data_IF_157359360567
#
_entry.id   IF_157359360567
#
_cell.length_a   1.000
_cell.length_b   1.000
_cell.length_c   1.000
_cell.angle_alpha   90.00
_cell.angle_beta   90.00
_cell.angle_gamma   90.00
#
_symmetry.space_group_name_H-M   'P 1'
#
loop_
_entity.id
_entity.type
_entity.pdbx_description
1 polymer ?
#
# COMPACT_ATOMS: atom_id res chain seq x y z
N UNK A 1 63.29 -7.82 59.63
CA UNK A 1 62.08 -8.20 59.80
C UNK A 1 60.85 -7.52 59.63
N UNK A 2 60.30 -7.29 58.24
CA UNK A 2 59.56 -6.17 57.93
C UNK A 2 58.58 -7.09 56.98
N UNK A 3 57.34 -7.17 57.74
CA UNK A 3 56.00 -7.99 57.19
C UNK A 3 55.22 -6.73 56.05
N UNK A 4 55.11 -7.16 54.68
CA UNK A 4 54.52 -7.02 53.24
C UNK A 4 53.16 -7.00 53.88
N UNK A 5 52.33 -6.30 53.77
CA UNK A 5 50.77 -6.95 53.79
C UNK A 5 50.61 -6.29 52.45
N UNK A 6 50.11 -7.33 51.87
CA UNK A 6 49.85 -7.48 50.03
C UNK A 6 47.42 -7.22 50.40
N UNK A 7 47.27 -5.91 49.51
CA UNK A 7 46.28 -5.62 49.37
C UNK A 7 45.71 -6.24 48.22
N UNK A 8 44.69 -7.39 48.30
CA UNK A 8 44.36 -7.75 47.29
C UNK A 8 42.94 -6.76 47.12
N UNK A 9 43.29 -5.82 46.13
CA UNK A 9 41.89 -5.34 45.63
C UNK A 9 40.47 -6.05 44.65
N UNK A 10 39.55 -6.67 45.11
CA UNK A 10 39.00 -7.42 44.09
C UNK A 10 37.52 -6.14 43.52
N UNK A 11 37.74 -6.11 42.34
CA UNK A 11 37.16 -5.57 41.19
C UNK A 11 35.47 -5.95 41.02
N UNK A 12 34.66 -5.65 41.80
CA UNK A 12 33.11 -5.86 41.13
C UNK A 12 32.56 -5.27 39.56
N UNK A 13 32.71 -5.76 38.77
CA UNK A 13 32.23 -5.32 37.81
C UNK A 13 31.10 -5.53 37.39
N UNK A 14 30.28 -4.68 37.65
CA UNK A 14 28.36 -4.76 37.75
C UNK A 14 28.28 -4.82 36.04
N UNK A 15 27.82 -5.94 35.73
CA UNK A 15 27.11 -6.10 34.21
C UNK A 15 26.11 -5.56 34.02
N UNK A 16 25.96 -4.73 33.26
CA UNK A 16 24.28 -3.57 33.16
C UNK A 16 24.14 -4.83 31.99
N UNK A 17 23.04 -5.58 32.45
CA UNK A 17 22.09 -6.18 31.77
C UNK A 17 20.92 -5.20 30.98
N UNK A 18 21.78 -4.64 29.82
CA UNK A 18 20.42 -4.08 29.17
C UNK A 18 19.19 -4.54 28.63
N UNK A 19 18.65 -5.18 29.37
CA UNK A 19 16.95 -5.66 29.28
C UNK A 19 16.60 -4.74 27.83
N UNK A 20 16.56 -5.02 26.77
CA UNK A 20 15.96 -4.48 25.39
C UNK A 20 14.29 -4.65 25.75
N UNK A 21 13.53 -3.87 25.90
CA UNK A 21 12.30 -3.78 25.80
C UNK A 21 11.92 -4.00 24.45
N UNK A 22 11.65 -5.42 24.31
CA UNK A 22 11.04 -5.56 22.96
C UNK A 22 9.59 -4.91 23.17
N UNK A 23 9.46 -3.88 22.17
CA UNK A 23 7.74 -3.08 22.38
C UNK A 23 6.80 -4.91 22.03
N UNK A 24 6.40 -5.02 22.75
CA UNK A 24 4.64 -6.07 22.04
C UNK A 24 3.97 -5.21 21.02
N UNK A 25 4.23 -5.66 20.29
CA UNK A 25 3.29 -5.03 19.31
C UNK A 25 1.58 -5.34 19.80
N UNK A 26 0.71 -4.43 19.98
CA UNK A 26 -0.72 -5.23 20.26
C UNK A 26 -1.33 -6.05 19.10
N UNK A 27 -1.37 -6.82 19.04
CA UNK A 27 -2.01 -7.84 17.93
C UNK A 27 -3.66 -8.04 18.66
N UNK A 28 -4.48 -8.17 17.26
CA UNK A 28 -6.16 -8.42 17.71
C UNK A 28 -6.97 -9.35 16.54
N UNK A 29 -7.85 -9.81 17.06
CA UNK A 29 -8.34 -10.44 15.85
C UNK A 29 -9.28 -9.47 15.56
N UNK A 30 -9.54 -9.15 13.77
CA UNK A 30 -10.22 -8.19 13.47
C UNK A 30 -11.37 -8.65 12.30
N UNK A 31 -12.80 -8.48 12.81
CA UNK A 31 -14.10 -9.15 11.75
C UNK A 31 -14.30 -8.20 10.94
N UNK A 32 -14.28 -8.71 9.95
CA UNK A 32 -14.77 -7.85 8.54
C UNK A 32 -15.70 -8.66 8.16
N UNK A 33 -16.81 -7.68 7.83
CA UNK A 33 -18.03 -7.60 7.01
C UNK A 33 -18.71 -7.30 5.88
N UNK A 34 -18.33 -8.44 4.36
CA UNK A 34 -18.43 -7.75 2.99
C UNK A 34 -19.74 -7.78 2.88
N UNK A 35 -20.74 -6.59 2.36
CA UNK A 35 -22.16 -6.32 1.71
C UNK A 35 -22.24 -6.14 0.14
N UNK A 36 -22.98 -6.00 -0.26
CA UNK A 36 -23.62 -5.46 -1.67
C UNK A 36 -23.54 -3.97 -1.44
N UNK A 37 -23.38 -3.21 -2.04
CA UNK A 37 -23.31 -1.61 -1.89
C UNK A 37 -24.73 -0.90 -2.41
N UNK A 38 -25.49 -0.04 -1.57
CA UNK A 38 -26.86 0.21 -1.93
C UNK A 38 -27.72 -0.92 -1.30
N UNK A 39 -27.42 -1.96 -0.73
CA UNK A 39 -28.26 -3.16 0.32
C UNK A 39 -27.38 -4.21 1.03
N UNK A 40 -27.79 -5.00 2.20
CA UNK A 40 -27.19 -5.62 3.21
C UNK A 40 -26.56 -6.78 2.41
N UNK A 41 -27.20 -6.94 1.45
CA UNK A 41 -26.78 -8.46 1.01
C UNK A 41 -25.32 -8.99 1.15
N UNK A 42 -25.33 -10.18 1.79
CA UNK A 42 -23.91 -10.54 2.00
C UNK A 42 -23.07 -11.00 1.28
N UNK A 43 -21.42 -10.82 1.02
CA UNK A 43 -20.89 -11.65 -0.46
C UNK A 43 -20.19 -12.37 0.46
N UNK A 44 -20.62 -13.48 -0.08
CA UNK A 44 -20.01 -15.21 0.09
C UNK A 44 -18.89 -15.14 -0.62
N UNK A 45 -17.88 -15.37 -0.09
CA UNK A 45 -16.93 -16.41 -1.07
C UNK A 45 -16.09 -15.57 -2.10
N UNK A 46 -15.86 -14.18 -0.96
CA UNK A 46 -15.41 -12.92 -1.32
C UNK A 46 -13.23 -13.85 -0.96
N UNK A 47 -12.51 -13.51 -1.84
CA UNK A 47 -11.06 -13.21 -1.48
C UNK A 47 -10.62 -12.28 -0.37
N UNK A 48 -9.91 -12.29 0.50
CA UNK A 48 -9.53 -10.92 1.22
C UNK A 48 -8.35 -10.86 1.40
N UNK A 49 -7.54 -10.10 1.10
CA UNK A 49 -5.61 -9.86 1.31
C UNK A 49 -5.91 -9.07 1.80
N UNK A 50 -4.69 -8.69 3.29
CA UNK A 50 -4.35 -7.23 3.85
C UNK A 50 -2.61 -7.47 3.58
N UNK A 51 -2.86 -5.98 3.73
CA UNK A 51 -1.33 -5.29 3.24
C UNK A 51 -0.47 -6.44 2.52
N UNK A 52 -1.05 -6.58 1.15
CA UNK A 52 -0.80 -7.63 0.10
C UNK A 52 -0.27 -8.77 0.35
N UNK A 53 -0.38 -9.08 1.72
CA UNK A 53 0.86 -10.63 1.86
C UNK A 53 0.01 -11.53 2.96
N UNK A 54 -0.78 -11.21 3.78
CA UNK A 54 -1.90 -11.53 4.88
C UNK A 54 -3.06 -12.07 3.94
N UNK A 55 -3.10 -12.89 3.74
CA UNK A 55 -4.30 -13.90 3.20
C UNK A 55 -5.01 -13.94 4.34
N UNK A 56 -5.90 -13.42 4.92
CA UNK A 56 -7.29 -13.15 5.40
C UNK A 56 -8.31 -14.85 5.05
N UNK A 57 -8.59 -15.40 3.54
CA UNK A 57 -9.04 -16.55 3.34
C UNK A 57 -10.54 -15.81 2.38
N UNK A 58 -11.24 -16.46 2.85
CA UNK A 58 -12.57 -16.29 1.60
C UNK A 58 -14.16 -15.91 2.70
N UNK A 59 -14.92 -14.90 2.50
CA UNK A 59 -15.80 -14.74 3.31
C UNK A 59 -16.97 -15.89 3.61
N UNK A 60 -17.68 -15.93 4.44
CA UNK A 60 -18.60 -16.96 5.37
C UNK A 60 -20.15 -16.35 4.34
N UNK A 61 -20.95 -17.22 4.48
CA UNK A 61 -21.84 -17.20 4.39
C UNK A 61 -23.37 -15.88 4.56
N UNK A 62 -22.52 -15.42 5.89
CA UNK A 62 -22.75 -13.90 6.16
C UNK A 62 -22.13 -13.19 5.80
N UNK A 63 -21.48 -13.66 4.87
CA UNK A 63 -19.92 -12.02 4.39
C UNK A 63 -19.03 -11.80 5.64
N UNK A 64 -18.96 -12.66 6.33
CA UNK A 64 -17.45 -12.41 7.85
C UNK A 64 -16.40 -12.97 6.87
N UNK A 65 -15.32 -12.65 7.14
CA UNK A 65 -13.91 -13.10 7.36
C UNK A 65 -13.43 -12.91 8.36
N UNK A 66 -12.62 -13.43 9.61
CA UNK A 66 -11.69 -13.02 10.17
C UNK A 66 -10.22 -13.37 10.16
N UNK A 67 -9.65 -12.22 10.88
CA UNK A 67 -8.47 -11.95 10.61
C UNK A 67 -7.56 -12.15 12.28
N UNK A 68 -7.05 -13.00 12.34
CA UNK A 68 -6.31 -13.14 13.58
C UNK A 68 -4.98 -12.57 13.69
N UNK A 69 -4.65 -11.96 15.15
CA UNK A 69 -3.61 -11.55 15.01
C UNK A 69 -2.85 -10.33 14.17
N UNK A 70 -4.11 -9.37 13.46
CA UNK A 70 -3.59 -8.15 13.33
C UNK A 70 -3.03 -6.92 14.00
N UNK A 71 -2.06 -6.47 13.57
CA UNK A 71 -1.24 -5.47 14.46
C UNK A 71 -2.14 -4.22 14.40
N UNK A 72 -1.76 -3.10 15.72
CA UNK A 72 -3.01 -2.78 15.71
C UNK A 72 -2.38 -1.30 14.91
N UNK A 73 -3.07 -0.93 13.97
CA UNK A 73 -2.66 0.34 13.03
C UNK A 73 -3.30 0.56 11.81
N UNK A 74 -3.12 1.12 10.78
CA UNK A 74 -3.50 1.23 9.53
C UNK A 74 -2.78 0.22 8.61
N UNK A 75 -3.69 -0.04 8.17
CA UNK A 75 -3.67 -1.74 7.07
C UNK A 75 -4.28 -1.42 5.32
N UNK A 76 -4.60 -1.90 4.79
CA UNK A 76 -4.91 -1.56 3.35
C UNK A 76 -4.81 -3.33 3.17
N UNK A 77 -6.40 -3.48 2.66
CA UNK A 77 -7.45 -4.32 2.28
C UNK A 77 -7.58 -4.32 0.87
N UNK A 78 -7.69 -5.52 0.40
CA UNK A 78 -8.17 -5.88 -1.36
C UNK A 78 -9.16 -7.19 -1.16
N UNK A 79 -10.37 -6.52 -1.82
CA UNK A 79 -11.05 -7.86 -2.21
C UNK A 79 -11.43 -8.14 -3.39
N UNK A 80 -11.21 -9.22 -3.51
CA UNK A 80 -11.58 -9.85 -5.03
C UNK A 80 -12.96 -10.85 -4.59
N UNK A 81 -14.05 -10.41 -5.47
CA UNK A 81 -15.18 -11.33 -5.30
C UNK A 81 -15.78 -11.44 -6.80
N UNK A 82 -16.50 -13.11 -6.77
CA UNK A 82 -17.17 -13.23 -8.29
C UNK A 82 -18.50 -12.04 -8.40
N UNK A 83 -18.31 -11.30 -9.62
CA UNK A 83 -19.53 -10.47 -9.92
C UNK A 83 -19.57 -8.94 -9.08
N UNK A 84 -18.25 -8.56 -8.75
CA UNK A 84 -18.40 -7.71 -8.32
C UNK A 84 -17.04 -6.38 -8.41
N UNK A 85 -17.24 -5.56 -8.63
CA UNK A 85 -15.59 -4.78 -9.34
C UNK A 85 -14.50 -5.31 -7.50
N UNK A 86 -13.33 -5.14 -7.93
CA UNK A 86 -12.35 -5.17 -7.03
C UNK A 86 -12.12 -4.33 -6.25
N UNK A 87 -12.20 -4.41 -5.03
CA UNK A 87 -12.34 -3.30 -3.78
C UNK A 87 -11.10 -3.80 -3.47
N UNK A 88 -10.72 -2.02 -3.02
CA UNK A 88 -9.27 -1.93 -2.67
C UNK A 88 -9.64 -0.64 -1.52
N UNK A 89 -9.37 -0.43 -0.26
CA UNK A 89 -9.40 0.58 0.79
C UNK A 89 -8.60 0.12 1.45
N UNK A 90 -8.45 1.52 2.64
CA UNK A 90 -7.48 1.11 4.03
C UNK A 90 -8.28 1.37 5.04
N UNK A 91 -8.18 0.71 6.18
CA UNK A 91 -8.60 0.12 7.59
C UNK A 91 -7.68 0.89 8.60
N UNK A 92 -8.31 0.73 9.64
CA UNK A 92 -7.40 1.02 10.97
C UNK A 92 -8.12 0.10 12.50
N UNK A 93 -7.43 -1.04 12.82
CA UNK A 93 -7.73 -1.97 13.26
C UNK A 93 -7.30 -1.09 15.06
N UNK A 94 -7.74 -1.60 15.79
CA UNK A 94 -7.24 -1.14 17.43
C UNK A 94 -8.54 -1.27 18.04
N UNK A 95 -8.09 -1.08 19.15
CA UNK A 95 -9.22 -1.57 20.67
C UNK A 95 -10.24 -0.36 20.24
N UNK A 96 -10.08 0.45 20.27
CA UNK A 96 -11.56 1.52 19.87
C UNK A 96 -12.35 1.37 18.49
N UNK A 97 -12.20 0.50 17.53
CA UNK A 97 -12.46 0.05 16.66
C UNK A 97 -13.57 -0.53 16.87
N UNK A 98 -15.02 -0.15 16.05
CA UNK A 98 -15.92 -0.97 16.22
C UNK A 98 -15.77 -2.21 15.02
N UNK A 99 -16.41 -3.38 15.23
CA UNK A 99 -16.19 -4.54 14.72
C UNK A 99 -17.73 -4.96 14.67
N UNK A 100 -18.20 -5.57 13.79
CA UNK A 100 -17.21 -5.84 12.43
C UNK A 100 -17.07 -4.75 11.54
N UNK A 101 -16.09 -4.48 11.04
CA UNK A 101 -15.87 -2.87 9.97
C UNK A 101 -16.58 -3.80 8.73
N UNK A 102 -17.32 -2.91 8.62
CA UNK A 102 -18.26 -2.84 7.10
C UNK A 102 -17.88 -2.35 5.69
N UNK A 103 -17.67 -3.08 4.92
CA UNK A 103 -17.01 -3.23 3.58
C UNK A 103 -18.26 -3.29 2.41
N UNK A 104 -18.24 -2.44 1.88
CA UNK A 104 -19.30 -2.14 0.36
C UNK A 104 -18.65 -2.21 -0.66
N UNK A 105 -19.17 -3.64 -1.45
CA UNK A 105 -18.34 -3.61 -2.45
C UNK A 105 -19.49 -3.39 -3.95
N UNK A 106 -19.33 -2.92 -5.30
CA UNK A 106 -19.71 -2.69 -5.85
C UNK A 106 -20.13 -3.45 -6.95
N UNK A 107 -21.51 -3.93 -7.29
CA UNK A 107 -21.68 -4.87 -8.07
C UNK A 107 -21.48 -5.09 -9.99
N UNK A 108 -20.43 -5.54 -10.42
CA UNK A 108 -20.28 -5.67 -12.04
C UNK A 108 -21.88 -5.48 -12.36
N UNK A 109 -21.86 -4.14 -13.12
CA UNK A 109 -23.15 -4.40 -13.92
C UNK A 109 -23.03 -5.25 -15.65
N UNK A 110 -24.29 -5.86 -16.01
CA UNK A 110 -24.31 -7.08 -16.60
C UNK A 110 -23.65 -6.35 -18.34
N UNK A 111 -23.66 -4.53 -18.25
CA UNK A 111 -23.07 -3.96 -19.38
C UNK A 111 -21.50 -4.18 -19.37
N UNK A 112 -21.38 -4.54 -18.21
CA UNK A 112 -19.64 -4.27 -18.11
C UNK A 112 -18.94 -5.61 -18.26
N UNK A 113 -19.65 -6.91 -17.82
CA UNK A 113 -19.26 -8.42 -18.23
C UNK A 113 -19.43 -8.40 -19.73
N UNK A 114 -20.38 -7.78 -20.45
CA UNK A 114 -19.89 -7.47 -21.95
C UNK A 114 -18.87 -7.09 -22.54
N UNK A 115 -18.35 -5.67 -21.94
CA UNK A 115 -17.42 -4.82 -22.27
C UNK A 115 -16.04 -5.64 -21.70
N UNK A 116 -16.30 -6.54 -20.79
CA UNK A 116 -14.76 -7.17 -20.23
C UNK A 116 -14.02 -7.97 -20.81
N UNK A 117 -14.91 -8.34 -21.67
CA UNK A 117 -13.86 -9.69 -22.80
C UNK A 117 -13.21 -8.72 -24.08
N UNK A 118 -13.69 -7.56 -24.33
CA UNK A 118 -12.10 -6.68 -25.41
C UNK A 118 -11.93 -4.63 -24.58
N UNK A 119 -12.93 -5.01 -23.53
CA UNK A 119 -12.95 -3.32 -23.03
C UNK A 119 -12.68 -3.09 -21.78
N UNK A 120 -11.94 -3.28 -20.81
CA UNK A 120 -11.79 -3.52 -19.48
C UNK A 120 -10.85 -2.10 -19.80
N UNK A 121 -9.72 -2.58 -20.50
CA UNK A 121 -8.42 -1.49 -20.92
C UNK A 121 -8.91 -0.20 -20.71
N UNK A 122 -10.26 -0.14 -21.39
CA UNK A 122 -10.36 1.44 -21.82
C UNK A 122 -11.64 2.51 -20.98
N UNK A 123 -12.34 1.60 -20.04
CA UNK A 123 -12.62 2.40 -19.35
C UNK A 123 -11.88 2.82 -17.81
N UNK A 124 -11.40 1.85 -17.48
CA UNK A 124 -10.20 2.02 -16.73
C UNK A 124 -8.92 2.98 -17.18
N UNK A 125 -9.03 2.99 -18.21
CA UNK A 125 -7.80 4.04 -18.68
C UNK A 125 -8.34 5.18 -19.52
N UNK A 126 -9.93 5.50 -19.09
CA UNK A 126 -10.32 6.84 -19.99
C UNK A 126 -10.14 8.14 -19.57
N UNK A 127 -9.38 8.43 -18.52
CA UNK A 127 -8.36 9.53 -18.14
C UNK A 127 -6.58 9.34 -18.37
N UNK A 128 -6.37 8.32 -18.52
CA UNK A 128 -4.41 7.91 -18.74
C UNK A 128 -4.47 8.66 -20.11
N UNK A 129 -4.81 8.14 -20.91
CA UNK A 129 -4.69 9.01 -22.66
C UNK A 129 -4.91 10.46 -22.96
N UNK A 130 -5.84 10.94 -22.31
CA UNK A 130 -5.97 12.45 -22.20
C UNK A 130 -5.09 12.84 -21.17
N UNK A 131 -4.72 12.36 -20.25
CA UNK A 131 -3.69 12.82 -19.27
C UNK A 131 -2.24 12.58 -19.70
N UNK A 132 -1.93 11.67 -20.63
CA UNK A 132 -0.83 11.45 -21.31
C UNK A 132 -0.46 12.53 -22.29
N UNK A 133 -1.82 12.81 -23.09
CA UNK A 133 -1.47 13.68 -24.24
C UNK A 133 -1.55 15.23 -23.35
N UNK A 134 -1.86 15.44 -22.74
CA UNK A 134 -1.17 16.97 -22.00
C UNK A 134 0.28 16.62 -21.43
N UNK A 135 1.49 15.86 -21.27
CA UNK A 135 2.46 15.38 -20.78
C UNK A 135 2.94 16.32 -19.73
N UNK A 136 1.97 16.35 -18.68
CA UNK A 136 2.52 16.88 -17.38
C UNK A 136 3.29 15.68 -16.68
N UNK A 137 3.53 14.25 -16.69
CA UNK A 137 3.61 13.41 -16.02
C UNK A 137 4.71 12.05 -17.30
N UNK A 138 5.47 11.56 -16.43
CA UNK A 138 6.05 10.28 -16.83
C UNK A 138 4.77 8.99 -16.95
N UNK A 139 4.45 8.79 -18.19
CA UNK A 139 3.58 7.42 -18.19
C UNK A 139 4.50 6.24 -18.91
N UNK A 140 3.92 5.30 -18.28
CA UNK A 140 4.28 3.80 -18.94
C UNK A 140 2.66 3.24 -19.66
N UNK A 141 3.03 2.49 -20.68
CA UNK A 141 1.80 1.86 -21.62
C UNK A 141 2.26 0.43 -21.34
N UNK A 142 0.82 -0.20 -21.63
CA UNK A 142 0.95 -1.21 -21.69
C UNK A 142 2.40 -2.60 -22.24
N UNK A 143 2.12 -1.53 -23.46
CA UNK A 143 3.33 -2.42 -24.16
C UNK A 143 4.50 -1.88 -23.67
N UNK A 144 4.87 -1.15 -23.11
CA UNK A 144 6.51 -0.82 -22.27
C UNK A 144 6.27 -1.45 -21.45
N UNK A 145 5.40 -1.84 -20.56
CA UNK A 145 5.48 -2.87 -19.31
C UNK A 145 5.49 -3.71 -19.23
N UNK A 146 5.34 -4.75 -20.68
CA UNK A 146 5.22 -5.77 -21.51
C UNK A 146 6.86 -6.25 -21.67
N UNK A 147 7.18 -5.29 -21.89
CA UNK A 147 9.02 -5.12 -22.55
C UNK A 147 9.57 -5.08 -21.57
N UNK A 148 9.31 -4.45 -20.21
CA UNK A 148 9.89 -4.33 -19.24
C UNK A 148 9.29 -6.08 -18.01
N UNK A 149 8.70 -6.88 -18.33
CA UNK A 149 8.61 -8.01 -17.41
C UNK A 149 9.96 -8.52 -16.85
N UNK A 150 9.38 -8.75 -15.58
CA UNK A 150 10.06 -9.34 -14.42
C UNK A 150 11.10 -8.20 -13.73
N UNK A 151 10.57 -7.15 -14.23
CA UNK A 151 11.59 -5.72 -13.66
C UNK A 151 10.10 -5.35 -12.10
N UNK A 152 10.95 -5.10 -11.23
CA UNK A 152 10.50 -4.57 -10.00
C UNK A 152 9.91 -3.07 -9.92
N UNK A 153 8.78 -2.50 -9.96
CA UNK A 153 8.51 -0.97 -10.29
C UNK A 153 9.50 -0.18 -9.82
N UNK A 154 10.51 -0.04 -8.51
CA UNK A 154 10.78 0.93 -7.84
C UNK A 154 11.98 0.52 -8.55
N UNK A 155 12.46 -0.45 -9.59
CA UNK A 155 13.59 -0.19 -10.55
C UNK A 155 13.53 0.58 -12.01
N UNK A 156 12.18 0.11 -12.48
CA UNK A 156 11.97 0.76 -13.42
C UNK A 156 11.27 1.76 -13.53
N UNK A 157 11.09 2.45 -12.15
CA UNK A 157 10.74 4.11 -12.21
C UNK A 157 11.88 4.44 -12.09
N UNK A 158 13.14 4.14 -11.00
CA UNK A 158 14.57 4.81 -10.88
C UNK A 158 15.19 4.77 -12.09
N UNK A 159 15.24 3.82 -13.28
CA UNK A 159 15.92 3.71 -14.46
C UNK A 159 15.41 4.72 -15.59
N UNK A 160 14.10 4.56 -15.68
CA UNK A 160 13.21 4.99 -17.10
C UNK A 160 12.56 6.36 -17.09
N UNK A 161 12.03 6.50 -15.58
CA UNK A 161 11.82 7.57 -15.42
C UNK A 161 12.72 8.35 -14.44
N UNK A 162 13.74 8.69 -14.08
CA UNK A 162 14.72 9.01 -13.14
C UNK A 162 13.80 9.47 -11.90
N UNK A 163 12.79 8.96 -11.13
CA UNK A 163 11.95 8.92 -10.48
C UNK A 163 12.96 8.80 -8.72
N UNK A 164 12.91 9.49 -7.38
CA UNK A 164 14.16 9.47 -6.75
C UNK A 164 13.09 8.31 -5.58
N UNK A 165 14.00 7.75 -4.58
CA UNK A 165 13.60 6.38 -3.75
C UNK A 165 14.63 6.90 -2.58
N UNK A 166 13.60 6.73 -1.46
CA UNK A 166 14.65 6.42 0.00
C UNK A 166 14.48 5.09 0.57
N UNK A 167 15.38 4.97 1.14
CA UNK A 167 15.25 3.08 2.16
C UNK A 167 14.13 3.61 2.81
N UNK A 168 13.38 2.81 2.94
CA UNK A 168 12.58 2.74 3.73
C UNK A 168 13.24 2.02 5.25
N UNK A 169 12.25 1.66 6.22
CA UNK A 169 12.95 0.77 7.52
C UNK A 169 13.61 -0.39 7.41
N UNK A 170 12.51 -1.33 6.10
CA UNK A 170 13.53 -2.69 6.09
C UNK A 170 14.35 -2.73 4.73
N UNK A 171 14.85 -1.49 4.22
CA UNK A 171 15.12 -1.35 2.96
C UNK A 171 14.63 -1.65 1.61
N UNK A 172 13.18 -1.22 1.96
CA UNK A 172 12.39 -1.03 0.92
C UNK A 172 12.42 0.22 0.24
N UNK A 173 11.83 0.29 -1.19
CA UNK A 173 12.37 1.55 -2.21
C UNK A 173 10.83 2.29 -1.88
N UNK A 174 10.70 3.05 -1.07
CA UNK A 174 9.52 4.24 -0.40
C UNK A 174 10.07 5.32 -1.85
N UNK A 175 9.14 5.82 -2.21
CA UNK A 175 9.21 7.20 -3.53
C UNK A 175 8.74 8.10 -3.00
N UNK A 176 9.22 9.24 -2.87
CA UNK A 176 9.89 9.93 -1.98
C UNK A 176 10.20 11.66 -3.73
N UNK A 177 10.09 12.93 -3.32
CA UNK A 177 10.55 14.13 -3.97
C UNK A 177 11.45 14.79 -3.54
N UNK A 178 12.75 14.97 -3.94
CA UNK A 178 13.64 16.18 -3.47
C UNK A 178 12.59 17.55 -3.44
N UNK A 179 12.33 17.32 -2.20
CA UNK A 179 11.50 18.98 -2.22
C UNK A 179 12.84 19.98 -1.73
N UNK A 180 13.14 21.04 -2.11
CA UNK A 180 14.04 22.25 -1.25
C UNK A 180 13.41 22.11 0.25
N UNK A 181 11.88 22.41 -0.05
CA UNK A 181 11.42 22.93 1.69
C UNK A 181 11.55 21.64 2.49
N UNK A 182 11.66 20.37 2.41
CA UNK A 182 11.65 19.78 3.42
C UNK A 182 13.49 19.04 3.91
N UNK A 183 14.22 19.68 4.38
CA UNK A 183 15.67 19.91 4.72
C UNK A 183 15.94 18.90 5.64
N UNK A 184 15.03 18.10 6.07
CA UNK A 184 14.81 17.28 7.78
C UNK A 184 14.48 15.84 7.16
N UNK A 185 13.22 15.67 6.57
CA UNK A 185 12.62 14.91 6.07
C UNK A 185 12.25 14.51 4.54
N UNK A 186 11.90 12.98 4.31
CA UNK A 186 11.97 12.75 2.83
C UNK A 186 10.67 13.00 2.37
N UNK A 187 10.17 13.94 1.24
CA UNK A 187 8.61 13.89 0.76
C UNK A 187 8.34 13.15 -0.13
N UNK A 188 7.28 11.60 0.44
CA UNK A 188 6.59 10.93 0.06
C UNK A 188 5.47 11.46 -1.17
N UNK A 189 5.70 10.53 -2.14
CA UNK A 189 4.83 10.63 -3.07
C UNK A 189 3.29 10.32 -2.83
N UNK A 190 2.47 10.62 -2.83
CA UNK A 190 0.89 9.73 -2.99
C UNK A 190 1.40 8.65 -4.20
N UNK A 191 0.07 7.57 -3.57
CA UNK A 191 0.24 6.42 -4.28
C UNK A 191 -1.37 6.20 -4.64
N UNK A 192 -1.61 5.76 -6.00
CA UNK A 192 -2.97 5.75 -5.67
C UNK A 192 -2.91 4.46 -7.06
N UNK A 193 -4.12 3.41 -6.89
CA UNK A 193 -4.28 1.83 -7.42
C UNK A 193 -5.53 1.77 -8.07
N UNK A 194 -6.17 2.21 -8.94
CA UNK A 194 -6.86 1.76 -10.03
C UNK A 194 -8.36 2.82 -9.59
N UNK A 195 -7.51 4.04 -9.57
CA UNK A 195 -8.28 5.31 -8.84
C UNK A 195 -8.78 5.34 -7.42
N UNK A 196 -7.86 4.23 -6.56
CA UNK A 196 -8.05 4.39 -4.76
C UNK A 196 -6.61 4.83 -4.68
N UNK A 197 -7.00 5.60 -3.45
CA UNK A 197 -5.96 6.26 -3.07
C UNK A 197 -5.23 5.09 -1.82
N UNK A 198 -4.22 4.17 -1.69
CA UNK A 198 -3.48 4.00 -0.89
C UNK A 198 -2.17 4.45 0.00
N UNK A 199 -1.82 5.62 -0.69
CA UNK A 199 -0.95 6.33 0.32
C UNK A 199 -0.97 8.00 -0.09
N UNK A 200 -0.93 8.95 0.70
CA UNK A 200 -0.83 8.49 2.52
C UNK A 200 -2.39 8.59 2.86
N UNK A 201 -2.49 8.03 4.12
CA UNK A 201 -3.43 8.00 5.07
C UNK A 201 -3.05 7.71 6.21
N UNK A 202 -3.58 8.15 7.79
CA UNK A 202 -3.29 7.99 9.12
C UNK A 202 -2.78 6.33 9.70
N UNK A 203 -1.58 6.18 9.36
CA UNK A 203 -0.64 5.28 10.52
C UNK A 203 -0.17 4.14 8.84
N UNK A 204 -0.41 4.91 7.80
CA UNK A 204 0.43 4.31 6.44
C UNK A 204 1.47 4.37 6.53
N UNK A 205 2.03 3.45 6.30
CA UNK A 205 3.70 3.62 6.01
C UNK A 205 4.07 3.52 4.04
N UNK A 206 4.69 4.13 3.06
CA UNK A 206 5.05 4.02 1.95
C UNK A 206 4.71 2.80 1.35
N UNK A 207 3.93 2.19 0.56
CA UNK A 207 4.26 1.03 0.09
C UNK A 207 5.68 0.30 -0.75
N UNK A 208 5.88 -0.70 -0.50
CA UNK A 208 7.10 -0.84 -0.73
C UNK A 208 7.06 -1.83 -2.24
N UNK A 209 7.51 -0.76 -3.55
CA UNK A 209 7.21 -1.04 -4.74
C UNK A 209 8.16 -1.79 -5.33
N UNK A 210 9.48 -2.33 -4.54
CA UNK A 210 9.96 -3.49 -5.27
C UNK A 210 9.08 -4.79 -5.08
N UNK A 211 7.87 -5.13 -4.63
CA UNK A 211 6.86 -5.92 -4.29
C UNK A 211 5.75 -5.95 -5.50
N UNK A 212 6.21 -4.91 -6.32
CA UNK A 212 5.55 -5.11 -7.70
C UNK A 212 6.07 -5.02 -9.40
N UNK A 213 5.37 -5.76 -9.79
CA UNK A 213 6.34 -5.92 -11.02
C UNK A 213 5.64 -5.11 -12.27
N UNK A 214 6.24 -5.33 -13.13
CA UNK A 214 6.06 -4.38 -14.44
C UNK A 214 4.87 -4.95 -14.98
N UNK A 215 4.89 -6.48 -15.33
CA UNK A 215 3.63 -7.23 -15.97
C UNK A 215 2.73 -7.37 -15.18
N UNK A 216 2.24 -7.20 -13.78
CA UNK A 216 1.16 -7.08 -13.12
C UNK A 216 0.54 -5.49 -13.64
N UNK A 217 1.03 -4.97 -14.04
CA UNK A 217 0.19 -3.47 -14.67
C UNK A 217 -0.22 -3.22 -16.17
N UNK A 218 -0.85 -2.60 -16.16
CA UNK A 218 -1.75 -2.21 -17.38
C UNK A 218 -1.40 -0.56 -18.14
N UNK A 219 -1.08 0.29 -16.71
CA UNK A 219 -0.24 1.20 -17.24
C UNK A 219 0.33 2.39 -16.08
N UNK A 220 0.58 2.96 -15.94
CA UNK A 220 1.56 3.58 -14.82
C UNK A 220 1.52 4.76 -15.22
N UNK A 221 0.84 6.02 -14.19
CA UNK A 221 1.70 7.62 -14.39
C UNK A 221 2.15 8.13 -13.73
N UNK A 222 3.35 8.39 -13.12
CA UNK A 222 4.24 9.15 -12.28
C UNK A 222 4.07 10.92 -12.37
N UNK A 223 3.77 11.31 -11.74
CA UNK A 223 3.92 12.76 -11.63
C UNK A 223 4.66 13.36 -10.17
N UNK A 224 5.98 13.64 -10.91
CA UNK A 224 7.38 13.91 -9.54
C UNK A 224 7.28 15.68 -9.12
N UNK A 225 6.17 16.20 -9.21
CA UNK A 225 5.82 17.91 -8.90
C UNK A 225 4.42 17.81 -8.82
N UNK A 226 4.76 18.51 -7.64
CA UNK A 226 2.87 18.72 -6.81
C UNK A 226 1.87 19.34 -8.40
N UNK A 227 2.88 20.44 -8.71
CA UNK A 227 2.08 21.60 -9.68
C UNK A 227 1.65 20.71 -10.81
N UNK A 228 2.48 19.38 -11.36
CA UNK A 228 1.71 18.51 -12.48
C UNK A 228 0.95 17.62 -12.24
N UNK A 229 0.58 17.69 -10.60
CA UNK A 229 -0.75 16.54 -10.74
C UNK A 229 -1.89 16.84 -11.28
N UNK A 230 -2.90 15.56 -11.60
CA UNK A 230 -4.10 16.22 -11.86
C UNK A 230 -4.84 16.81 -10.34
N UNK A 231 -6.26 17.34 -11.04
CA UNK A 231 -7.15 18.11 -9.70
C UNK A 231 -7.12 17.20 -8.90
N UNK A 232 -8.22 15.99 -9.47
CA UNK A 232 -8.21 15.11 -9.33
C UNK A 232 -8.03 14.20 -7.66
N UNK A 233 -6.44 14.25 -7.90
CA UNK A 233 -5.47 13.84 -7.10
C UNK A 233 -4.77 14.88 -6.31
N UNK A 234 -4.83 15.90 -6.28
CA UNK A 234 -3.89 16.92 -5.68
C UNK A 234 -4.13 17.01 -4.51
N UNK A 235 -5.01 16.79 -3.58
CA UNK A 235 -5.28 16.94 -2.23
C UNK A 235 -4.39 16.34 -1.63
N UNK A 236 -4.16 15.06 -1.67
CA UNK A 236 -3.27 13.74 -0.91
C UNK A 236 -1.58 14.26 -1.82
N UNK A 237 -1.46 14.56 -2.78
CA UNK A 237 -0.23 14.57 -3.71
C UNK A 237 0.52 15.95 -3.49
N UNK A 238 0.72 16.11 -2.24
CA UNK A 238 1.69 17.77 -2.13
C UNK A 238 2.91 17.05 -2.39
N UNK A 239 3.71 16.14 -2.72
CA UNK A 239 4.94 15.36 -2.60
C UNK A 239 4.71 14.95 -4.15
N UNK A 240 4.16 15.65 -5.04
CA UNK A 240 3.66 14.32 -6.11
C UNK A 240 2.78 13.22 -6.45
N UNK A 241 2.32 12.02 -6.88
CA UNK A 241 1.83 11.47 -7.15
C UNK A 241 2.41 9.95 -8.41
N UNK A 242 1.79 8.99 -7.75
CA UNK A 242 1.93 7.81 -8.65
C UNK A 242 0.96 6.71 -8.77
N UNK A 243 0.17 6.76 -10.30
CA UNK A 243 -0.94 6.26 -10.71
C UNK A 243 -0.82 4.77 -10.48
N UNK A 244 -1.33 3.87 -10.19
CA UNK A 244 -0.88 2.14 -10.73
C UNK A 244 -1.77 1.95 -11.32
N UNK A 245 -2.11 0.74 -12.65
CA UNK A 245 -3.19 1.01 -13.15
C UNK A 245 -3.03 -0.86 -13.54
N UNK A 246 -3.38 -1.26 -12.77
CA UNK A 246 -3.79 -3.26 -12.61
C UNK A 246 -4.00 -3.84 -13.70
N UNK A 247 -3.92 -4.71 -14.56
CA UNK A 247 -4.53 -6.06 -15.12
C UNK A 247 -5.92 -6.43 -15.03
#
# INVERSE_FOLDING_TARGET
>A
MRIVRLFCLASVGAALLSASVAGAQDTREVVLRLHRAHDTVSIRGASVTIDHTIEAGNTDSAGIVRVPDLEDGGHIIEVVARGYQAYFDNFVSGADVKQPIQLELLPVLASDTLKAKGERTDLKFAGFDARRTKGQGKFFTRAQLDAAAGRPLANLLKTDAGAFFVPGPHAESELATRSAAAASAPCYSAVVRDGVRIYPFAGANPPDLDKIFAEQLAGIELYARPATVPAELRDAARCGALVLWTR
#
